data_IF_487642663932
#
_entry.id   IF_487642663932
#
_cell.length_a   1.000
_cell.length_b   1.000
_cell.length_c   1.000
_cell.angle_alpha   90.00
_cell.angle_beta   90.00
_cell.angle_gamma   90.00
#
_symmetry.space_group_name_H-M   'P 1'
#
loop_
_entity.id
_entity.type
_entity.pdbx_description
1 polymer ?
#
# COMPACT_ATOMS: atom_id res chain seq x y z
N UNK A 1 30.36 -66.52 -43.17
CA UNK A 1 32.19 -66.14 -43.85
C UNK A 1 32.36 -64.98 -43.68
N UNK A 2 33.03 -64.38 -43.06
CA UNK A 2 33.21 -62.69 -43.09
C UNK A 2 32.80 -61.83 -42.30
N UNK A 3 33.79 -61.73 -40.55
CA UNK A 3 34.43 -60.66 -39.73
C UNK A 3 34.02 -59.40 -40.87
N UNK A 4 33.98 -58.68 -40.76
CA UNK A 4 34.73 -56.82 -40.27
C UNK A 4 34.41 -56.31 -39.41
N UNK A 5 35.30 -55.65 -38.75
CA UNK A 5 35.59 -54.84 -37.21
C UNK A 5 35.79 -53.28 -37.66
N UNK A 6 35.85 -52.26 -37.10
CA UNK A 6 36.75 -50.74 -37.39
C UNK A 6 35.01 -49.85 -37.28
N UNK A 7 35.32 -48.73 -37.29
CA UNK A 7 35.96 -47.84 -35.90
C UNK A 7 34.84 -46.39 -35.72
N UNK A 8 35.36 -46.16 -34.18
CA UNK A 8 34.78 -45.35 -33.44
C UNK A 8 34.89 -43.58 -34.61
N UNK A 9 34.74 -42.68 -34.45
CA UNK A 9 34.06 -41.57 -34.07
C UNK A 9 33.49 -40.69 -33.01
N UNK A 10 33.48 -40.41 -32.28
CA UNK A 10 33.13 -39.48 -30.82
C UNK A 10 33.34 -37.93 -31.42
N UNK A 11 32.42 -37.53 -32.45
CA UNK A 11 31.85 -36.02 -32.72
C UNK A 11 31.49 -35.60 -31.87
N UNK A 12 32.14 -34.70 -30.85
CA UNK A 12 31.39 -34.07 -29.43
C UNK A 12 30.67 -32.87 -30.03
N UNK A 13 29.85 -32.36 -30.09
CA UNK A 13 29.13 -31.21 -30.44
C UNK A 13 29.01 -30.19 -28.95
N UNK A 14 29.58 -29.76 -28.85
CA UNK A 14 29.31 -28.64 -28.17
C UNK A 14 27.82 -27.59 -28.53
N UNK A 15 27.39 -27.39 -27.23
CA UNK A 15 26.40 -26.43 -27.74
C UNK A 15 27.09 -25.07 -27.18
N UNK A 16 26.41 -24.24 -28.85
CA UNK A 16 26.77 -23.24 -28.78
C UNK A 16 26.00 -21.88 -27.76
N UNK A 17 26.38 -21.04 -27.30
CA UNK A 17 25.93 -19.84 -26.47
C UNK A 17 24.58 -19.36 -27.11
N UNK A 18 23.37 -19.90 -26.53
CA UNK A 18 22.30 -18.97 -27.24
C UNK A 18 22.61 -17.42 -26.98
N UNK A 19 22.47 -16.81 -27.39
CA UNK A 19 22.67 -15.20 -27.49
C UNK A 19 21.22 -14.46 -26.68
N UNK A 20 21.05 -14.35 -25.48
CA UNK A 20 20.05 -13.87 -24.75
C UNK A 20 19.90 -12.16 -25.05
N UNK A 21 18.36 -11.69 -25.81
CA UNK A 21 17.85 -10.71 -26.14
C UNK A 21 18.07 -9.65 -25.40
N UNK A 22 19.03 -8.67 -25.17
CA UNK A 22 18.73 -7.68 -23.70
C UNK A 22 17.56 -7.05 -24.02
N UNK A 23 17.27 -7.04 -23.33
CA UNK A 23 16.09 -6.23 -22.25
C UNK A 23 16.22 -4.66 -22.70
N UNK A 24 15.19 -4.74 -23.84
CA UNK A 24 15.37 -3.13 -23.99
C UNK A 24 14.70 -2.32 -22.86
N UNK A 25 15.50 -1.94 -22.35
CA UNK A 25 14.94 -0.70 -21.25
C UNK A 25 14.32 0.32 -21.83
N UNK A 26 12.59 0.20 -21.51
CA UNK A 26 11.64 1.26 -21.35
C UNK A 26 11.88 2.23 -20.45
N UNK A 27 12.85 3.24 -21.13
CA UNK A 27 13.37 4.79 -20.05
C UNK A 27 12.14 5.57 -19.96
N UNK A 28 11.64 4.81 -18.52
CA UNK A 28 10.39 5.63 -17.41
C UNK A 28 10.29 7.19 -18.18
N UNK A 29 9.67 8.31 -18.16
CA UNK A 29 9.55 9.58 -18.45
C UNK A 29 9.90 10.12 -17.07
N UNK A 30 11.20 11.06 -16.79
CA UNK A 30 11.31 11.75 -15.21
C UNK A 30 10.12 11.87 -14.68
N UNK A 31 10.36 11.35 -13.24
CA UNK A 31 9.84 11.49 -11.94
C UNK A 31 9.81 13.27 -12.16
N UNK A 32 8.82 14.12 -11.34
CA UNK A 32 9.66 14.80 -10.85
C UNK A 32 9.91 15.05 -9.68
N UNK A 33 10.87 16.11 -9.57
CA UNK A 33 11.90 15.77 -8.04
C UNK A 33 10.71 16.15 -7.08
N UNK A 34 11.06 15.32 -5.82
CA UNK A 34 9.90 15.20 -4.51
C UNK A 34 10.31 16.78 -3.90
N UNK A 35 9.88 17.84 -4.22
CA UNK A 35 9.85 18.87 -2.99
C UNK A 35 10.27 18.68 -1.51
N UNK A 36 11.10 19.37 -1.29
CA UNK A 36 12.01 19.13 -0.22
C UNK A 36 11.06 20.23 1.17
N UNK A 37 10.04 20.36 0.78
CA UNK A 37 9.35 21.45 1.72
C UNK A 37 8.46 20.15 2.38
N UNK A 38 9.15 19.95 3.15
CA UNK A 38 7.97 18.62 4.32
C UNK A 38 6.35 19.00 3.93
N UNK A 39 5.62 18.02 4.46
CA UNK A 39 3.89 17.64 4.35
C UNK A 39 3.13 18.95 4.93
N UNK A 40 3.60 20.38 5.52
CA UNK A 40 3.06 21.24 5.85
C UNK A 40 3.18 22.35 4.69
N UNK A 41 3.72 21.93 3.83
CA UNK A 41 3.82 23.19 2.77
C UNK A 41 3.35 22.12 1.28
N UNK A 42 2.15 21.61 1.49
CA UNK A 42 2.10 20.58 0.50
C UNK A 42 0.69 21.28 -0.01
N UNK A 43 -0.07 21.88 -1.26
CA UNK A 43 -1.16 22.47 -1.39
C UNK A 43 -1.94 20.93 -1.47
N UNK A 44 -1.47 19.83 -1.42
CA UNK A 44 -2.41 18.92 -1.57
C UNK A 44 -2.52 17.88 -0.28
N UNK A 45 -4.41 17.85 -0.09
CA UNK A 45 -4.50 16.63 0.60
C UNK A 45 -4.92 15.37 0.41
N UNK A 46 -4.20 14.43 1.53
CA UNK A 46 -4.49 13.17 1.42
C UNK A 46 -5.92 12.55 1.81
N UNK A 47 -6.61 12.23 1.42
CA UNK A 47 -7.98 11.52 2.28
C UNK A 47 -7.78 10.22 2.29
N UNK A 48 -8.29 9.83 3.05
CA UNK A 48 -8.38 7.85 3.35
C UNK A 48 -9.82 7.03 2.88
N UNK A 49 -9.45 6.74 1.47
CA UNK A 49 -10.50 5.93 0.97
C UNK A 49 -10.65 4.51 0.98
N UNK A 50 -11.64 3.83 0.43
CA UNK A 50 -11.83 2.21 1.00
C UNK A 50 -11.31 1.78 -0.16
N UNK A 51 -11.16 2.66 -1.26
CA UNK A 51 -10.74 2.40 -2.96
C UNK A 51 -9.36 2.42 -3.25
N UNK A 52 -8.58 3.08 -1.76
CA UNK A 52 -6.85 3.38 -2.27
C UNK A 52 -7.07 5.16 -1.46
N UNK A 53 -6.01 5.87 -2.22
CA UNK A 53 -5.96 7.35 -1.29
C UNK A 53 -6.75 8.18 -2.11
N UNK A 54 -7.31 9.53 -2.01
CA UNK A 54 -7.79 10.64 -2.38
C UNK A 54 -6.80 11.48 -2.48
N UNK A 55 -5.73 12.05 -3.48
CA UNK A 55 -5.42 13.64 -3.33
C UNK A 55 -6.36 14.98 -3.49
N UNK A 56 -6.45 15.66 -2.73
CA UNK A 56 -7.15 16.62 -2.83
C UNK A 56 -6.43 17.71 -3.40
N UNK A 57 -6.58 18.54 -3.98
CA UNK A 57 -6.33 20.24 -4.34
C UNK A 57 -6.63 20.74 -2.82
N UNK A 58 -5.89 21.69 -2.42
CA UNK A 58 -6.73 22.72 -1.60
C UNK A 58 -7.32 23.73 -1.92
N UNK A 59 -6.41 24.18 -3.18
CA UNK A 59 -6.87 25.43 -3.18
C UNK A 59 -8.51 25.32 -4.44
N UNK A 60 -8.54 24.31 -5.28
CA UNK A 60 -9.43 24.17 -6.50
C UNK A 60 -11.26 22.98 -5.91
N UNK A 61 -10.07 22.44 -4.84
CA UNK A 61 -11.02 21.28 -4.82
C UNK A 61 -11.13 19.82 -5.24
N UNK A 62 -10.45 19.85 -6.52
CA UNK A 62 -10.55 18.80 -6.86
C UNK A 62 -9.70 17.86 -6.39
N UNK A 63 -10.35 17.01 -6.79
CA UNK A 63 -10.00 14.86 -6.08
C UNK A 63 -9.68 14.08 -7.22
N UNK A 64 -8.35 13.55 -7.03
CA UNK A 64 -7.98 12.30 -7.64
C UNK A 64 -7.67 11.08 -7.00
N UNK A 65 -8.43 9.52 -7.21
CA UNK A 65 -8.11 8.71 -6.82
C UNK A 65 -6.97 7.94 -7.11
N UNK A 66 -5.64 7.92 -6.29
CA UNK A 66 -4.91 6.57 -6.82
C UNK A 66 -5.40 5.17 -5.90
N UNK A 67 -6.37 4.53 -7.19
CA UNK A 67 -7.12 3.36 -6.63
C UNK A 67 -6.08 2.19 -6.50
N UNK A 68 -6.51 1.25 -5.91
CA UNK A 68 -5.82 -0.26 -5.42
C UNK A 68 -5.58 -0.69 -7.17
N UNK A 69 -4.30 -1.63 -7.09
CA UNK A 69 -4.26 -2.22 -8.23
C UNK A 69 -3.12 -1.35 -9.28
N UNK A 70 -3.20 -0.09 -8.62
CA UNK A 70 -1.77 0.69 -9.48
C UNK A 70 -0.91 -0.13 -9.04
N UNK A 71 0.39 0.53 -10.16
CA UNK A 71 2.22 0.25 -10.20
C UNK A 71 2.50 0.89 -8.81
N UNK A 72 3.23 -0.11 -7.93
CA UNK A 72 4.46 0.52 -7.07
C UNK A 72 4.76 1.85 -6.84
N UNK A 73 5.66 1.59 -8.26
CA UNK A 73 6.18 3.45 -8.34
C UNK A 73 5.48 4.53 -8.54
N UNK A 74 3.85 4.19 -8.88
CA UNK A 74 3.42 5.59 -9.45
C UNK A 74 3.01 5.89 -7.75
N UNK A 75 2.00 4.48 -6.95
CA UNK A 75 1.62 4.61 -5.59
C UNK A 75 3.04 5.37 -4.96
N UNK A 76 3.61 5.35 -4.73
CA UNK A 76 4.90 5.88 -3.58
C UNK A 76 5.37 7.30 -4.55
N UNK A 77 5.46 7.66 -5.40
CA UNK A 77 5.41 8.64 -6.63
C UNK A 77 4.35 9.59 -6.01
N UNK A 78 3.35 9.07 -6.00
CA UNK A 78 2.09 10.06 -5.92
C UNK A 78 1.94 10.84 -4.39
N UNK A 79 3.04 9.42 -3.55
CA UNK A 79 2.36 10.10 -2.12
C UNK A 79 3.56 10.86 -1.29
N UNK A 80 4.71 10.20 -2.23
CA UNK A 80 6.01 11.30 -1.65
C UNK A 80 5.65 12.67 -2.34
N UNK A 81 4.56 12.72 -3.39
CA UNK A 81 4.65 14.65 -3.66
C UNK A 81 3.84 15.31 -2.53
N UNK A 82 3.47 14.90 -0.79
CA UNK A 82 2.46 14.69 -0.28
C UNK A 82 3.30 14.34 0.80
N UNK A 83 4.04 13.55 1.03
CA UNK A 83 3.70 12.57 2.63
C UNK A 83 6.02 13.13 2.69
N UNK A 84 6.48 13.70 1.47
CA UNK A 84 7.98 13.05 1.06
C UNK A 84 8.43 12.23 1.06
N UNK A 85 9.98 12.14 1.07
CA UNK A 85 10.99 10.70 1.06
C UNK A 85 9.94 10.06 2.31
N UNK A 86 9.88 8.53 1.53
CA UNK A 86 9.74 6.93 2.49
C UNK A 86 11.20 7.05 3.36
N UNK A 87 10.29 6.86 4.41
CA UNK A 87 11.50 6.36 5.43
C UNK A 87 12.06 5.18 5.60
N UNK A 88 11.48 3.66 4.90
CA UNK A 88 11.46 2.49 5.46
C UNK A 88 11.09 1.53 3.75
N UNK A 89 11.43 0.82 3.73
CA UNK A 89 11.13 -0.40 2.04
C UNK A 89 11.19 -1.63 2.73
N UNK A 90 10.45 -2.71 3.32
CA UNK A 90 10.57 -3.52 3.48
C UNK A 90 9.66 -5.16 2.46
N UNK A 91 9.85 -6.01 3.23
CA UNK A 91 8.96 -7.22 2.57
C UNK A 91 8.59 -8.16 3.70
N UNK A 92 7.41 -8.88 3.25
CA UNK A 92 7.19 -10.24 4.62
C UNK A 92 6.64 -11.10 3.29
N UNK A 93 6.91 -12.18 3.53
CA UNK A 93 7.07 -13.54 2.80
C UNK A 93 5.61 -14.21 3.36
N UNK A 94 5.32 -14.15 4.60
CA UNK A 94 4.54 -15.02 5.19
C UNK A 94 3.17 -14.56 5.74
N UNK A 95 2.85 -13.42 5.10
CA UNK A 95 1.25 -12.96 5.16
C UNK A 95 0.46 -13.76 4.73
N UNK A 96 -1.03 -13.58 5.78
CA UNK A 96 -1.91 -14.64 5.30
C UNK A 96 -2.57 -14.50 3.80
N UNK A 97 -2.19 -13.48 3.32
CA UNK A 97 -3.05 -12.66 1.74
C UNK A 97 -2.17 -13.34 0.50
N UNK A 98 -0.63 -13.78 1.34
CA UNK A 98 0.32 -14.03 -0.02
C UNK A 98 1.74 -13.06 0.32
N UNK A 99 2.75 -12.93 -0.35
CA UNK A 99 3.99 -11.97 0.06
C UNK A 99 3.55 -10.87 -0.51
N UNK A 100 4.28 -9.78 0.92
CA UNK A 100 3.86 -8.71 0.36
C UNK A 100 4.60 -7.61 0.46
N UNK A 101 5.42 -6.56 -0.01
CA UNK A 101 6.07 -5.57 0.30
C UNK A 101 5.10 -3.99 0.88
N UNK A 102 6.15 -3.49 1.52
CA UNK A 102 5.30 -2.38 2.17
C UNK A 102 6.57 -1.24 1.90
N UNK A 103 6.17 -0.09 2.28
CA UNK A 103 6.60 1.57 2.15
C UNK A 103 6.22 2.35 2.92
N UNK A 104 7.14 3.15 4.19
CA UNK A 104 6.74 3.40 4.34
C UNK A 104 6.75 5.49 5.03
N UNK A 105 6.00 6.05 4.99
CA UNK A 105 5.73 7.45 5.16
C UNK A 105 5.48 8.27 6.22
N UNK A 106 6.60 8.22 7.76
CA UNK A 106 5.77 8.66 9.01
C UNK A 106 4.91 7.30 9.54
N UNK A 107 4.12 8.16 9.88
CA UNK A 107 2.57 7.02 10.29
C UNK A 107 2.03 6.18 9.09
N UNK A 108 2.20 6.73 8.12
CA UNK A 108 1.56 5.69 6.74
C UNK A 108 2.14 4.86 5.85
N UNK A 109 1.60 3.76 6.21
CA UNK A 109 2.26 2.24 5.17
C UNK A 109 1.31 2.05 3.97
N UNK A 110 2.28 1.94 2.70
CA UNK A 110 1.41 1.58 1.90
C UNK A 110 1.74 -0.07 1.52
N UNK A 111 0.88 -0.58 1.30
CA UNK A 111 0.76 -2.30 0.95
C UNK A 111 0.96 -2.79 -0.38
N UNK A 112 1.80 -3.64 -0.50
CA UNK A 112 1.74 -4.24 -2.28
C UNK A 112 2.22 -5.60 -2.37
N UNK A 113 1.36 -5.56 -3.21
CA UNK A 113 1.23 -7.39 -3.48
C UNK A 113 1.44 -7.52 -5.53
N UNK A 114 1.99 -8.16 -5.64
CA UNK A 114 2.52 -8.09 -7.22
C UNK A 114 3.07 -7.33 -8.11
N UNK A 115 4.13 -6.08 -7.05
CA UNK A 115 4.68 -4.74 -7.55
C UNK A 115 2.95 -3.94 -7.80
N UNK A 116 2.34 -3.50 -7.19
CA UNK A 116 0.54 -2.83 -7.04
C UNK A 116 0.41 -2.78 -6.00
N UNK A 117 -0.36 -1.31 -5.55
CA UNK A 117 -1.05 -1.19 -4.41
C UNK A 117 -1.94 -1.94 -3.76
N UNK A 118 -1.73 -2.77 -2.87
CA UNK A 118 -3.00 -3.52 -2.37
C UNK A 118 -3.90 -3.27 -1.56
N UNK A 119 -3.20 -1.79 -0.28
CA UNK A 119 -3.77 -1.39 0.36
C UNK A 119 -2.76 -0.50 1.82
N UNK A 120 -3.59 0.38 2.29
CA UNK A 120 -3.20 1.24 3.19
C UNK A 120 -3.19 0.84 4.65
N UNK A 121 -2.00 1.38 5.69
CA UNK A 121 -2.24 1.34 6.99
C UNK A 121 -1.65 2.92 7.21
N UNK A 122 -2.65 3.27 8.46
CA UNK A 122 -2.31 4.41 9.01
C UNK A 122 -2.57 3.84 10.45
N UNK A 123 -1.22 4.16 11.54
CA UNK A 123 -1.20 4.21 12.92
C UNK A 123 -1.01 5.27 13.69
N UNK A 124 -1.63 5.05 15.00
CA UNK A 124 -1.53 6.20 15.80
C UNK A 124 0.23 6.64 16.52
N UNK A 125 1.15 7.02 15.29
CA UNK A 125 2.37 7.94 15.40
C UNK A 125 2.72 9.10 14.92
N UNK A 126 3.75 9.84 14.94
CA UNK A 126 4.15 11.39 14.48
C UNK A 126 3.13 10.98 12.82
N UNK A 127 3.16 12.16 12.37
CA UNK A 127 2.38 12.59 10.45
C UNK A 127 0.80 12.09 10.18
N UNK A 128 0.52 11.26 11.52
CA UNK A 128 -0.79 10.62 11.48
C UNK A 128 -1.72 12.04 11.50
N UNK A 129 -2.09 12.85 12.34
CA UNK A 129 -2.98 13.63 12.06
C UNK A 129 -2.76 14.68 10.85
N UNK A 130 -1.64 14.27 9.68
CA UNK A 130 -1.86 14.69 7.90
C UNK A 130 -2.83 13.97 7.42
N UNK A 131 -3.72 13.16 8.14
CA UNK A 131 -4.66 11.87 7.27
C UNK A 131 -5.96 11.75 7.71
N UNK A 132 -6.98 11.98 6.98
CA UNK A 132 -8.36 11.92 7.72
C UNK A 132 -9.06 11.29 6.05
N UNK A 133 -10.63 10.67 6.72
CA UNK A 133 -11.68 10.38 5.71
C UNK A 133 -12.13 11.75 5.46
N UNK A 134 -12.69 11.59 3.86
CA UNK A 134 -13.36 12.78 3.77
C UNK A 134 -14.51 13.41 4.29
N UNK A 135 -15.00 12.67 5.30
CA UNK A 135 -15.92 12.77 6.46
C UNK A 135 -15.31 13.04 7.89
N UNK A 136 -14.14 12.91 7.64
CA UNK A 136 -12.95 13.83 9.02
C UNK A 136 -12.35 12.68 9.99
N UNK A 137 -13.02 11.02 9.54
CA UNK A 137 -12.58 10.49 10.50
C UNK A 137 -10.92 9.98 10.50
N UNK A 138 -10.42 10.49 11.54
CA UNK A 138 -8.83 10.43 11.85
C UNK A 138 -8.48 9.77 12.92
N UNK A 139 -7.26 9.52 12.94
CA UNK A 139 -6.36 8.70 14.17
C UNK A 139 -6.71 9.92 15.18
N UNK A 140 -7.06 9.43 16.62
CA UNK A 140 -7.83 9.74 17.90
C UNK A 140 -9.05 10.68 17.79
N UNK A 141 -9.80 10.29 16.70
CA UNK A 141 -11.46 10.60 16.88
C UNK A 141 -12.42 9.51 17.97
N UNK A 142 -13.30 9.93 18.70
CA UNK A 142 -13.64 9.25 19.53
C UNK A 142 -14.40 8.28 18.98
N UNK A 143 -14.88 7.06 19.45
CA UNK A 143 -16.53 5.64 19.07
C UNK A 143 -17.11 7.20 18.60
N UNK A 144 -17.65 7.83 19.50
CA UNK A 144 -18.76 8.49 19.77
C UNK A 144 -18.89 9.46 18.98
N UNK A 145 -17.84 10.40 18.53
CA UNK A 145 -17.63 11.69 17.47
C UNK A 145 -17.88 11.07 16.17
N UNK A 146 -16.94 9.71 15.68
CA UNK A 146 -17.38 8.82 14.51
C UNK A 146 -18.57 8.35 13.82
N UNK A 147 -19.49 7.96 14.72
CA UNK A 147 -20.86 7.97 14.73
C UNK A 147 -21.59 8.98 14.77
N UNK A 148 -21.22 10.43 14.88
CA UNK A 148 -21.96 11.34 14.02
C UNK A 148 -22.09 11.79 13.41
N UNK A 149 -20.87 10.89 12.23
CA UNK A 149 -20.24 11.26 10.97
C UNK A 149 -20.06 10.22 9.64
N UNK A 150 -20.26 8.72 10.27
CA UNK A 150 -20.46 7.69 9.70
C UNK A 150 -21.21 6.77 10.05
N UNK A 151 -21.34 5.43 9.44
CA UNK A 151 -21.65 4.40 9.98
C UNK A 151 -20.75 3.30 10.57
N UNK A 152 -20.30 3.43 11.81
CA UNK A 152 -19.74 2.65 12.66
C UNK A 152 -20.13 0.82 12.67
N UNK A 153 -19.84 0.01 12.19
CA UNK A 153 -19.89 -1.63 12.31
C UNK A 153 -19.14 -2.43 12.66
N UNK A 154 -18.86 -2.61 13.88
CA UNK A 154 -18.08 -3.24 15.01
C UNK A 154 -17.98 -4.74 14.16
N UNK A 155 -16.46 -5.33 14.21
CA UNK A 155 -15.97 -6.84 13.65
C UNK A 155 -16.12 -7.35 14.83
N UNK A 156 -16.73 -8.75 15.25
CA UNK A 156 -17.25 -9.33 16.26
C UNK A 156 -16.13 -10.55 16.19
N UNK A 157 -15.88 -10.85 17.44
CA UNK A 157 -14.43 -11.80 17.35
C UNK A 157 -13.33 -11.29 16.79
N UNK A 158 -12.77 -10.08 16.73
CA UNK A 158 -11.57 -9.48 16.34
C UNK A 158 -10.87 -10.15 17.51
N UNK A 159 -9.56 -11.14 16.39
CA UNK A 159 -7.86 -10.69 17.33
C UNK A 159 -7.30 -9.80 17.05
N UNK A 160 -7.38 -8.55 16.73
CA UNK A 160 -6.85 -7.35 16.29
C UNK A 160 -7.44 -6.62 17.75
N UNK A 161 -8.74 -6.52 18.54
CA UNK A 161 -9.16 -5.82 19.78
C UNK A 161 -10.37 -5.25 19.00
N UNK A 162 -10.79 -3.64 19.57
CA UNK A 162 -11.96 -3.43 19.05
C UNK A 162 -11.94 -2.58 17.28
N UNK A 163 -12.02 -3.67 16.51
CA UNK A 163 -12.02 -3.41 15.04
C UNK A 163 -13.25 -2.94 14.94
N UNK A 164 -13.25 -1.78 14.00
CA UNK A 164 -14.47 -1.89 12.86
C UNK A 164 -14.36 -1.48 11.75
N UNK A 165 -15.28 -1.34 10.63
CA UNK A 165 -15.23 -0.67 9.40
C UNK A 165 -16.48 0.74 9.76
N UNK A 166 -15.94 1.02 8.51
CA UNK A 166 -16.40 2.77 8.35
C UNK A 166 -17.52 1.98 6.96
N UNK A 167 -19.11 1.72 6.95
CA UNK A 167 -20.11 1.69 5.95
C UNK A 167 -20.31 -0.09 5.84
N UNK A 168 -20.70 -0.90 4.91
CA UNK A 168 -20.48 -2.21 4.18
C UNK A 168 -19.69 -2.60 3.23
N UNK A 169 -19.26 -3.13 2.76
CA UNK A 169 -19.14 -3.53 1.48
C UNK A 169 -17.83 -4.05 0.69
N UNK A 170 -17.07 -4.38 0.01
CA UNK A 170 -15.22 -4.58 -0.59
C UNK A 170 -14.67 -3.52 -0.04
N UNK A 171 -14.85 -2.39 -0.50
CA UNK A 171 -13.88 -1.10 -0.33
C UNK A 171 -14.76 -0.14 1.03
N UNK A 172 -14.28 -1.06 2.10
CA UNK A 172 -14.55 -0.30 3.66
C UNK A 172 -13.50 0.02 4.00
N UNK A 173 -13.46 1.07 4.71
CA UNK A 173 -12.55 1.85 5.32
C UNK A 173 -12.66 0.83 7.36
N UNK A 174 -11.59 0.22 7.60
CA UNK A 174 -11.41 -0.25 8.85
C UNK A 174 -10.24 0.50 9.52
N UNK A 175 -10.62 -0.12 10.84
CA UNK A 175 -10.07 0.69 12.03
C UNK A 175 -10.39 0.12 13.66
N UNK A 176 -9.30 0.60 14.18
CA UNK A 176 -9.02 -0.24 15.62
C UNK A 176 -9.29 0.67 16.48
N UNK A 177 -10.48 0.71 17.56
CA UNK A 177 -10.28 1.59 18.92
C UNK A 177 -9.02 1.21 20.00
N UNK A 178 -8.60 2.25 20.50
CA UNK A 178 -7.44 1.61 21.52
C UNK A 178 -8.18 0.86 22.40
N UNK A 179 -9.21 1.19 22.98
CA UNK A 179 -10.30 0.71 23.94
C UNK A 179 -11.16 0.33 23.43
N UNK A 180 -11.99 -0.53 24.95
CA UNK A 180 -13.61 -0.06 24.47
C UNK A 180 -14.30 1.44 24.81
N UNK A 181 -15.67 1.23 24.35
CA UNK A 181 -16.61 2.22 25.03
C UNK A 181 -16.48 3.59 23.79
N UNK A 182 -17.34 4.06 24.03
CA UNK A 182 -17.91 5.43 23.36
C UNK A 182 -16.67 6.63 23.49
N UNK A 183 -16.50 7.00 24.36
CA UNK A 183 -14.84 7.65 24.31
C UNK A 183 -13.57 7.22 23.70
N UNK A 184 -13.80 5.88 23.51
CA UNK A 184 -12.16 5.20 22.69
C UNK A 184 -12.05 6.02 21.24
N UNK A 185 -10.42 5.95 21.34
CA UNK A 185 -9.98 6.63 20.04
C UNK A 185 -9.74 6.15 19.18
N UNK A 186 -9.65 6.21 17.97
CA UNK A 186 -9.26 5.32 16.93
C UNK A 186 -8.04 5.52 16.75
N UNK A 187 -7.22 4.03 17.35
CA UNK A 187 -5.80 4.12 17.14
C UNK A 187 -4.67 3.31 15.90
N UNK A 188 -5.77 3.00 14.84
CA UNK A 188 -5.40 2.89 13.67
C UNK A 188 -7.01 2.41 12.58
N UNK A 189 -6.42 2.70 11.28
CA UNK A 189 -7.03 2.88 10.19
C UNK A 189 -6.46 2.02 9.51
N UNK A 190 -6.98 1.60 8.35
CA UNK A 190 -6.68 1.13 7.11
C UNK A 190 -7.60 0.66 5.71
N UNK A 191 -7.67 0.31 4.90
CA UNK A 191 -7.74 -0.25 3.79
C UNK A 191 -7.15 -1.41 2.75
N UNK A 192 -8.32 -1.97 1.67
CA UNK A 192 -7.85 -3.52 1.24
C UNK A 192 -6.62 -4.22 1.94
N UNK A 193 -5.78 -4.74 1.01
CA UNK A 193 -5.19 -6.11 1.82
C UNK A 193 -3.89 -5.48 2.76
N UNK A 194 -4.25 -5.67 4.05
CA UNK A 194 -2.98 -5.87 4.75
C UNK A 194 -2.47 -6.73 5.81
N UNK A 195 -1.31 -6.55 6.46
CA UNK A 195 -0.47 -8.08 6.80
C UNK A 195 -0.80 -8.45 8.41
N UNK A 196 -2.31 -8.48 8.97
CA UNK A 196 -2.83 -8.85 10.25
C UNK A 196 -2.46 -10.29 10.46
N UNK A 197 -2.01 -10.90 11.04
CA UNK A 197 -1.91 -12.20 12.03
C UNK A 197 -2.97 -12.44 12.68
N UNK A 198 -4.11 -13.39 11.72
CA UNK A 198 -5.43 -13.94 12.16
C UNK A 198 -4.87 -15.50 12.44
#
# INVERSE_FOLDING_TARGET
MMTLAMVALLAACKPAPEKTPAASEITAPPVPEAKADGPAAATTAVSLDGEGLRFIDKTSGKASLLAFGVPRAQAEAALANVAGKEDDRSTNDECGAGPMQFTRYDAMTLNFQDDKFAGWFLGNEPGAAAYSTASGIAIGTTRAKAGESVSIIAVEDSTLGEEFSIGTGENVVGGIFASPGDAAKIDALFAGVNCFFR
#
